data_IF_206383939065
#
_entry.id   IF_206383939065
#
_cell.length_a   1.000
_cell.length_b   1.000
_cell.length_c   1.000
_cell.angle_alpha   90.00
_cell.angle_beta   90.00
_cell.angle_gamma   90.00
#
_symmetry.space_group_name_H-M   'P 1'
#
loop_
_entity.id
_entity.type
_entity.pdbx_description
1 polymer ?
#
# COMPACT_ATOMS: atom_id res chain seq x y z
N UNK A 1 -30.68 12.24 -8.64
CA UNK A 1 -29.64 11.20 -8.62
C UNK A 1 -28.78 11.44 -7.42
N UNK A 2 -28.63 10.76 -6.55
CA UNK A 2 -27.58 10.35 -5.43
C UNK A 2 -26.12 10.10 -6.55
N UNK A 3 -25.49 10.84 -6.31
CA UNK A 3 -24.00 10.60 -6.98
C UNK A 3 -23.56 9.07 -6.44
N UNK A 4 -23.37 8.12 -6.94
CA UNK A 4 -22.79 7.13 -5.86
C UNK A 4 -21.55 7.87 -5.88
N UNK A 5 -21.19 7.80 -4.73
CA UNK A 5 -19.97 8.31 -4.25
C UNK A 5 -18.69 7.05 -4.50
N UNK A 6 -17.55 7.47 -5.47
CA UNK A 6 -16.82 7.03 -6.13
C UNK A 6 -15.66 6.24 -4.24
N UNK A 7 -16.00 4.70 -4.23
CA UNK A 7 -14.77 4.33 -2.99
C UNK A 7 -13.46 4.69 -3.55
N UNK A 8 -12.73 5.52 -2.18
CA UNK A 8 -11.54 5.43 -2.76
C UNK A 8 -10.63 4.45 -2.88
N UNK A 9 -9.50 4.35 -3.58
CA UNK A 9 -8.76 2.92 -4.15
C UNK A 9 -7.24 2.74 -3.05
N UNK A 10 -7.32 1.81 -2.10
CA UNK A 10 -5.75 2.21 -1.28
C UNK A 10 -5.22 0.72 -1.70
N UNK A 11 -4.20 0.76 -2.00
CA UNK A 11 -2.87 -0.37 -2.33
C UNK A 11 -2.19 -0.86 -0.85
N UNK A 12 -2.87 -2.27 -0.70
CA UNK A 12 -2.02 -2.81 0.54
C UNK A 12 -0.86 -3.71 -0.18
N UNK A 13 0.48 -3.91 0.51
CA UNK A 13 2.00 -4.12 0.06
C UNK A 13 1.99 -4.93 1.14
N UNK A 14 1.92 -6.16 1.16
CA UNK A 14 2.58 -7.38 2.18
C UNK A 14 2.53 -8.86 1.10
N UNK A 15 3.65 -9.47 1.74
CA UNK A 15 4.06 -10.62 1.09
C UNK A 15 3.27 -11.67 1.53
N UNK A 16 2.35 -11.68 3.03
CA UNK A 16 1.49 -12.33 3.82
C UNK A 16 0.27 -12.21 2.88
N UNK A 17 -0.58 -13.58 2.41
CA UNK A 17 -1.58 -13.46 1.99
C UNK A 17 -2.34 -13.29 2.84
N UNK A 18 -2.45 -13.95 3.84
CA UNK A 18 -3.63 -13.88 5.67
C UNK A 18 -4.00 -11.78 5.76
N UNK A 19 -2.52 -11.47 5.57
CA UNK A 19 -2.53 -10.05 6.08
C UNK A 19 -3.45 -8.90 5.09
N UNK A 20 -3.28 -9.29 3.70
CA UNK A 20 -4.03 -8.65 2.59
C UNK A 20 -5.27 -9.08 2.43
N UNK A 21 -5.77 -10.00 2.91
CA UNK A 21 -7.51 -10.80 3.25
C UNK A 21 -8.08 -9.61 4.37
N UNK A 22 -7.02 -9.54 5.03
CA UNK A 22 -7.49 -9.17 6.43
C UNK A 22 -7.74 -7.87 5.97
N UNK A 23 -6.76 -7.15 5.35
CA UNK A 23 -7.23 -5.65 4.96
C UNK A 23 -7.91 -5.64 3.95
N UNK A 24 -8.67 -6.40 2.94
CA UNK A 24 -9.70 -6.42 2.20
C UNK A 24 -11.25 -6.26 3.26
N UNK A 25 -10.76 -7.39 4.06
CA UNK A 25 -12.55 -7.65 5.15
C UNK A 25 -12.39 -6.23 5.76
N UNK A 26 -11.85 -5.81 6.86
CA UNK A 26 -11.62 -5.23 7.97
C UNK A 26 -12.02 -3.52 6.48
N UNK A 27 -11.81 -3.48 5.70
CA UNK A 27 -11.99 -2.27 4.78
C UNK A 27 -12.72 -1.86 3.84
N UNK A 28 -13.55 -3.49 3.88
CA UNK A 28 -14.65 -3.32 2.50
C UNK A 28 -15.34 -2.47 2.57
N UNK A 29 -16.10 -1.79 3.22
CA UNK A 29 -17.24 -0.84 3.57
C UNK A 29 -16.80 0.64 3.24
N UNK A 30 -15.25 0.90 3.61
CA UNK A 30 -14.63 2.05 3.38
C UNK A 30 -14.01 2.57 1.89
N UNK A 31 -13.26 1.30 1.56
CA UNK A 31 -12.69 1.46 0.33
C UNK A 31 -12.46 0.47 -0.51
N UNK A 32 -11.67 0.40 -2.03
CA UNK A 32 -11.60 -0.78 -2.47
C UNK A 32 -10.40 -0.69 -2.43
N UNK A 33 -9.81 -2.41 -2.08
CA UNK A 33 -8.15 -2.24 -1.25
C UNK A 33 -8.13 -3.42 -2.59
N UNK A 34 -6.99 -2.42 -3.53
CA UNK A 34 -6.04 -3.55 -4.33
C UNK A 34 -4.53 -4.05 -3.69
N UNK A 35 -4.19 -5.17 -4.24
CA UNK A 35 -3.39 -5.70 -3.36
C UNK A 35 -1.84 -6.10 -4.00
N UNK A 36 -0.65 -5.95 -3.13
CA UNK A 36 0.60 -6.54 -4.30
C UNK A 36 0.85 -7.13 -3.13
N UNK A 37 2.25 -8.63 -4.08
CA UNK A 37 2.55 -9.52 -2.61
C UNK A 37 3.98 -9.45 -2.79
N UNK A 38 4.76 -8.06 -3.28
CA UNK A 38 5.70 -7.80 -3.13
C UNK A 38 6.35 -6.34 -4.01
N UNK A 39 7.49 -5.69 -4.09
CA UNK A 39 7.61 -4.22 -4.14
C UNK A 39 7.55 -3.87 -5.77
N UNK A 40 8.25 -5.19 -6.91
CA UNK A 40 7.92 -4.71 -8.19
C UNK A 40 6.48 -4.40 -8.70
N UNK A 41 5.28 -5.49 -8.11
CA UNK A 41 4.02 -5.64 -8.13
C UNK A 41 3.52 -4.36 -8.03
N UNK A 42 3.58 -3.75 -7.33
CA UNK A 42 3.38 -2.31 -5.96
C UNK A 42 3.74 -1.05 -7.09
N UNK A 43 5.36 -0.99 -7.04
CA UNK A 43 5.45 0.19 -8.19
C UNK A 43 4.47 -0.24 -9.35
N UNK A 44 4.21 -1.12 -9.76
CA UNK A 44 4.14 -1.81 -11.10
C UNK A 44 2.57 -1.25 -11.27
N UNK A 45 1.33 -1.90 -10.14
CA UNK A 45 0.38 -1.28 -9.56
C UNK A 45 -0.50 0.27 -9.42
N UNK A 46 0.63 0.90 -9.16
CA UNK A 46 0.64 2.22 -8.69
C UNK A 46 0.53 3.22 -10.03
N UNK A 47 1.54 2.48 -11.01
CA UNK A 47 1.23 3.49 -12.50
C UNK A 47 0.02 3.53 -13.34
N UNK A 48 -1.09 2.47 -12.88
CA UNK A 48 -2.15 2.60 -13.68
C UNK A 48 -3.89 2.77 -12.89
N UNK A 49 -3.25 3.26 -11.69
CA UNK A 49 -4.72 3.64 -10.83
C UNK A 49 -4.67 4.40 -10.23
N UNK A 50 -5.66 4.93 -10.02
CA UNK A 50 -6.03 6.57 -9.33
C UNK A 50 -5.94 6.10 -7.67
N UNK A 51 -4.79 5.27 -7.19
CA UNK A 51 -4.54 5.07 -5.87
C UNK A 51 -3.88 6.27 -5.43
N UNK A 52 -4.39 6.84 -3.89
CA UNK A 52 -3.60 7.98 -3.30
C UNK A 52 -3.23 7.75 -1.91
N UNK A 53 -3.04 6.02 -1.53
CA UNK A 53 -3.14 5.42 -0.14
C UNK A 53 -2.51 4.70 -0.77
N UNK A 54 -1.38 3.90 0.08
CA UNK A 54 -0.70 2.78 0.63
C UNK A 54 -0.20 2.47 1.65
N UNK A 55 -0.96 1.35 2.04
CA UNK A 55 -0.16 0.59 3.33
C UNK A 55 1.17 -0.70 2.62
N UNK A 56 2.30 -0.14 3.74
CA UNK A 56 3.18 -1.13 2.53
C UNK A 56 3.98 -1.39 3.95
N UNK A 57 3.95 -3.15 3.84
CA UNK A 57 5.37 -3.73 4.51
C UNK A 57 6.70 -3.07 4.38
N UNK A 58 7.73 -3.05 5.28
CA UNK A 58 8.78 -2.90 5.06
C UNK A 58 9.75 -4.26 4.76
N UNK A 59 9.33 -5.26 4.90
CA UNK A 59 10.07 -6.60 4.76
C UNK A 59 9.77 -7.24 3.91
N UNK A 60 9.53 -7.27 2.09
CA UNK A 60 9.20 -7.54 1.08
C UNK A 60 10.42 -8.54 0.36
N UNK A 61 9.58 -9.88 -0.03
CA UNK A 61 10.76 -10.69 -1.19
C UNK A 61 11.81 -10.21 -1.64
N UNK A 62 11.25 -9.15 -2.29
CA UNK A 62 12.40 -8.81 -3.77
C UNK A 62 12.98 -7.39 -3.44
N UNK A 63 12.32 -6.73 -2.82
CA UNK A 63 13.15 -5.47 -2.11
C UNK A 63 12.66 -4.98 -1.14
N UNK A 64 13.80 -3.62 -0.39
CA UNK A 64 13.65 -3.21 1.26
C UNK A 64 12.12 -2.42 0.89
N UNK A 65 11.14 -2.63 1.64
CA UNK A 65 9.66 -1.64 1.58
C UNK A 65 10.41 -0.10 1.51
N UNK A 66 11.32 0.17 2.25
CA UNK A 66 11.74 1.44 2.29
C UNK A 66 12.51 1.94 0.91
N UNK A 67 13.00 1.22 0.21
CA UNK A 67 13.00 1.77 -1.46
C UNK A 67 11.29 1.84 -1.86
N UNK A 68 11.49 1.16 -1.59
CA UNK A 68 9.24 1.08 -2.11
C UNK A 68 8.62 2.64 -1.68
N UNK A 69 9.29 2.85 -0.67
CA UNK A 69 8.39 4.11 -0.05
C UNK A 69 8.95 5.28 -0.86
N UNK A 70 10.57 5.15 -1.16
CA UNK A 70 11.23 5.96 -1.56
C UNK A 70 10.94 6.43 -3.15
N UNK A 71 10.63 4.98 -4.04
CA UNK A 71 10.40 5.42 -5.25
C UNK A 71 8.58 5.82 -5.50
N UNK A 72 8.09 5.30 -4.03
CA UNK A 72 6.77 6.08 -4.46
C UNK A 72 6.47 7.33 -3.89
N UNK A 73 7.20 7.83 -3.27
CA UNK A 73 7.46 9.23 -3.24
C UNK A 73 8.34 10.17 -4.33
N UNK A 74 9.10 9.42 -5.36
CA UNK A 74 9.42 10.21 -6.22
C UNK A 74 8.54 10.08 -7.28
N UNK A 75 8.03 9.15 -6.97
CA UNK A 75 6.42 9.45 -8.08
C UNK A 75 5.75 10.13 -8.06
N UNK A 76 4.56 10.38 -6.75
CA UNK A 76 4.03 11.29 -6.05
C UNK A 76 4.65 11.59 -4.77
N UNK A 77 5.02 12.95 -3.96
CA UNK A 77 5.39 13.72 -3.43
C UNK A 77 3.81 13.75 -2.11
N UNK A 78 2.98 13.88 -2.65
CA UNK A 78 1.59 13.52 -2.03
C UNK A 78 1.10 12.18 -1.99
N UNK A 79 1.31 11.56 -2.53
CA UNK A 79 1.12 9.62 -2.36
C UNK A 79 1.02 9.70 -0.81
N UNK A 80 -0.01 9.29 -0.06
CA UNK A 80 -0.31 8.69 1.81
C UNK A 80 0.29 7.26 1.52
N UNK A 81 1.26 7.38 2.42
CA UNK A 81 2.29 5.66 3.29
C UNK A 81 1.56 5.77 4.41
N UNK A 82 1.06 4.91 4.71
CA UNK A 82 0.90 4.05 5.68
C UNK A 82 2.55 3.00 5.74
N UNK A 83 2.93 2.70 7.00
CA UNK A 83 4.04 1.77 6.56
C UNK A 83 3.50 0.79 7.67
N UNK A 84 2.88 -0.19 7.72
CA UNK A 84 2.81 -1.23 8.73
C UNK A 84 3.21 -2.57 8.83
N UNK A 85 4.61 -2.60 9.48
CA UNK A 85 5.66 -4.07 9.79
C UNK A 85 6.06 -4.48 10.96
N UNK A 86 6.31 -5.69 11.10
CA UNK A 86 6.90 -6.21 12.27
C UNK A 86 8.44 -6.06 11.94
N UNK A 87 8.35 -4.66 12.95
CA UNK A 87 10.26 -4.51 13.14
C UNK A 87 10.01 -4.33 14.18
N UNK A 88 11.22 -4.69 15.00
CA UNK A 88 11.83 -5.52 16.54
C UNK A 88 12.87 -3.66 16.44
N UNK A 89 13.24 -3.01 15.77
CA UNK A 89 13.65 -2.04 15.57
C UNK A 89 13.67 -0.51 14.81
N UNK A 90 12.92 0.24 15.15
CA UNK A 90 12.20 1.50 14.62
C UNK A 90 13.72 2.33 14.66
N UNK A 91 14.42 2.41 13.37
CA UNK A 91 15.22 3.51 13.16
C UNK A 91 14.43 4.20 11.94
N UNK A 92 13.85 5.34 12.84
CA UNK A 92 13.22 6.27 12.54
C UNK A 92 13.19 6.71 11.07
N UNK A 93 12.00 6.88 10.75
CA UNK A 93 12.09 7.68 9.43
C UNK A 93 11.82 9.03 9.96
N UNK A 94 13.06 10.05 8.98
CA UNK A 94 13.10 11.38 9.35
C UNK A 94 11.27 12.46 9.09
#
# INVERSE_FOLDING_TARGET
MKSEAIKPIVLAVDDEPGVLESYRVILEDTCEVRTAADGAAALKGLAHEDIRLVILDLRLPDMEGLEVLRRIKEMDEYMGVIVVTAVNDVKTAV
#
